data_IF_736270332607
#
_entry.id   IF_736270332607
#
_cell.length_a   1.000
_cell.length_b   1.000
_cell.length_c   1.000
_cell.angle_alpha   90.00
_cell.angle_beta   90.00
_cell.angle_gamma   90.00
#
_symmetry.space_group_name_H-M   'P 1'
#
loop_
_entity.id
_entity.type
_entity.pdbx_description
1 polymer ?
#
# COMPACT_ATOMS: atom_id res chain seq x y z
N UNK A 1 -32.81 5.18 -39.58
CA UNK A 1 -31.47 5.04 -38.92
C UNK A 1 -31.93 4.91 -37.28
N UNK A 2 -31.54 4.03 -37.01
CA UNK A 2 -31.77 3.99 -35.16
C UNK A 2 -29.96 3.59 -34.77
N UNK A 3 -30.40 4.85 -34.23
CA UNK A 3 -28.57 5.20 -33.28
C UNK A 3 -28.69 4.42 -32.14
N UNK A 4 -28.26 2.75 -31.57
CA UNK A 4 -28.12 2.54 -30.43
C UNK A 4 -27.02 2.91 -29.86
N UNK A 5 -27.01 4.32 -28.89
CA UNK A 5 -26.13 4.85 -27.73
C UNK A 5 -25.71 3.52 -26.91
N UNK A 6 -24.47 2.74 -27.46
CA UNK A 6 -24.20 1.89 -26.11
C UNK A 6 -23.68 2.59 -24.93
N UNK A 7 -24.19 3.18 -23.62
CA UNK A 7 -24.03 4.10 -22.46
C UNK A 7 -22.51 2.79 -22.24
N UNK A 8 -21.61 3.20 -22.50
CA UNK A 8 -20.79 1.86 -22.13
C UNK A 8 -20.44 2.39 -20.32
N UNK A 9 -20.50 1.21 -19.80
CA UNK A 9 -20.24 1.28 -18.39
C UNK A 9 -18.70 1.31 -18.09
N UNK A 10 -18.12 2.67 -18.12
CA UNK A 10 -16.59 2.39 -17.66
C UNK A 10 -16.49 1.78 -16.31
N UNK A 11 -16.59 0.49 -16.08
CA UNK A 11 -16.23 -0.27 -14.48
C UNK A 11 -14.93 0.37 -14.12
N UNK A 12 -14.89 1.86 -13.62
CA UNK A 12 -13.64 2.17 -12.72
C UNK A 12 -13.07 0.96 -11.61
N UNK A 13 -12.05 -0.07 -12.05
CA UNK A 13 -11.71 -1.11 -11.08
C UNK A 13 -10.73 -0.12 -10.66
N UNK A 14 -11.08 0.23 -9.36
CA UNK A 14 -11.05 0.88 -7.95
C UNK A 14 -9.78 0.13 -7.03
N UNK A 15 -8.56 -0.01 -7.04
CA UNK A 15 -7.97 -0.67 -6.06
C UNK A 15 -8.70 -0.81 -4.83
N UNK A 16 -8.24 -1.85 -4.27
CA UNK A 16 -9.01 -1.99 -2.54
C UNK A 16 -7.96 -1.51 -1.74
N UNK A 17 -6.73 -1.17 -1.81
CA UNK A 17 -5.53 -0.73 -1.43
C UNK A 17 -4.48 0.03 -2.03
N UNK A 18 -3.84 0.82 -1.78
CA UNK A 18 -2.23 1.48 -2.45
C UNK A 18 -1.62 2.02 -1.48
N UNK A 19 -0.36 2.00 -1.61
CA UNK A 19 1.04 2.34 -0.90
C UNK A 19 1.62 2.97 -1.61
N UNK A 20 2.37 4.48 -0.75
CA UNK A 20 3.21 5.21 -1.54
C UNK A 20 4.47 5.33 -0.80
N UNK A 21 5.50 5.34 -0.78
CA UNK A 21 6.92 5.17 -0.26
C UNK A 21 7.64 6.40 -1.01
N UNK A 22 8.09 7.24 0.62
CA UNK A 22 9.04 8.16 0.38
C UNK A 22 10.09 8.81 0.74
N UNK A 23 11.22 9.56 0.44
CA UNK A 23 12.21 9.78 1.03
C UNK A 23 12.32 10.84 2.17
N UNK A 24 11.02 11.12 2.62
CA UNK A 24 10.90 12.29 3.62
C UNK A 24 10.04 11.82 5.13
N UNK A 25 10.20 12.00 6.04
CA UNK A 25 9.37 11.39 6.96
C UNK A 25 7.66 12.06 7.02
N UNK A 26 7.05 11.93 8.01
CA UNK A 26 5.55 12.13 7.79
C UNK A 26 4.95 11.81 6.76
N UNK A 27 5.46 11.37 5.12
CA UNK A 27 4.90 11.09 4.19
C UNK A 27 4.91 12.43 3.21
N UNK A 28 6.06 13.01 3.50
CA UNK A 28 6.41 14.36 2.73
C UNK A 28 7.72 13.89 1.93
N UNK A 29 7.92 14.83 1.14
CA UNK A 29 8.92 14.97 0.30
C UNK A 29 8.94 14.13 -1.66
N UNK A 30 10.06 13.20 -1.50
CA UNK A 30 9.84 12.94 -2.77
C UNK A 30 8.98 11.31 -2.69
N UNK A 31 8.36 11.11 -3.62
CA UNK A 31 7.97 9.70 -3.76
C UNK A 31 8.72 8.83 -4.47
N UNK A 32 9.55 7.75 -3.88
CA UNK A 32 9.56 6.83 -4.36
C UNK A 32 9.39 5.42 -5.71
N UNK A 33 8.24 5.14 -4.62
CA UNK A 33 7.30 4.41 -5.31
C UNK A 33 5.30 4.08 -5.10
N UNK A 34 4.74 3.82 -5.57
CA UNK A 34 3.69 3.70 -5.22
C UNK A 34 2.75 2.06 -5.74
N UNK A 35 2.23 1.13 -4.94
CA UNK A 35 2.27 0.18 -5.40
C UNK A 35 0.83 -0.04 -5.01
N UNK A 36 -0.30 -0.52 -5.41
CA UNK A 36 -1.93 -0.85 -5.58
C UNK A 36 -2.30 -1.88 -6.40
N UNK A 37 -3.31 -2.80 -5.41
CA UNK A 37 -3.34 -4.15 -5.77
C UNK A 37 -5.29 -3.90 -5.65
N UNK A 38 -6.04 -5.07 -5.94
CA UNK A 38 -7.53 -5.60 -5.32
C UNK A 38 -7.32 -6.59 -4.15
N UNK A 39 -6.44 -7.08 -4.31
CA UNK A 39 -6.32 -8.58 -3.71
C UNK A 39 -4.89 -8.61 -2.48
N UNK A 40 -5.34 -9.26 -1.72
CA UNK A 40 -4.06 -9.82 -0.60
C UNK A 40 -3.21 -10.02 -1.25
N UNK A 41 -1.69 -10.20 -0.54
CA UNK A 41 -0.59 -10.40 -1.11
C UNK A 41 0.29 -11.33 -0.59
N UNK A 42 1.37 -11.74 -0.94
CA UNK A 42 2.17 -12.70 0.06
C UNK A 42 3.11 -11.58 0.89
N UNK A 43 4.19 -11.84 1.36
CA UNK A 43 5.16 -11.01 2.43
C UNK A 43 5.90 -10.13 1.20
N UNK A 44 5.82 -8.66 2.00
CA UNK A 44 6.96 -8.22 0.91
C UNK A 44 8.07 -7.40 1.71
N UNK A 45 9.29 -7.75 1.12
CA UNK A 45 10.33 -6.79 2.18
C UNK A 45 10.71 -5.66 1.53
N UNK A 46 10.83 -4.54 2.59
CA UNK A 46 10.86 -3.35 1.52
C UNK A 46 12.40 -2.94 2.10
N UNK A 47 13.23 -4.05 0.65
CA UNK A 47 14.42 -3.10 0.11
C UNK A 47 14.18 -2.50 -0.74
N UNK A 48 14.55 -0.82 -0.04
CA UNK A 48 14.51 0.40 -1.08
C UNK A 48 15.65 0.35 -1.58
N UNK A 49 15.63 0.79 -2.81
CA UNK A 49 16.95 0.82 -4.26
C UNK A 49 18.04 1.33 -2.96
N UNK A 50 19.50 0.53 -3.37
CA UNK A 50 20.19 1.42 -1.91
C UNK A 50 20.83 3.01 -2.00
N UNK A 51 20.35 3.50 -3.13
CA UNK A 51 20.31 5.22 -3.30
C UNK A 51 19.42 5.68 -2.52
N UNK A 52 18.38 5.48 -1.97
CA UNK A 52 17.16 5.82 -1.65
C UNK A 52 16.98 5.35 -0.06
N UNK A 53 17.04 6.54 0.46
CA UNK A 53 16.72 5.99 1.98
C UNK A 53 15.35 6.32 2.44
N UNK A 54 14.78 4.89 2.82
CA UNK A 54 12.68 5.32 2.97
C UNK A 54 12.95 5.39 4.11
N UNK A 55 12.13 6.76 4.47
CA UNK A 55 11.68 7.78 5.73
C UNK A 55 10.28 6.97 5.71
N UNK A 56 9.06 6.87 5.29
CA UNK A 56 7.89 6.39 5.67
C UNK A 56 7.14 5.98 4.15
N UNK A 57 5.93 5.51 4.78
CA UNK A 57 5.25 5.04 3.93
C UNK A 57 3.46 5.32 3.93
N UNK A 58 2.72 5.72 2.89
CA UNK A 58 1.42 6.10 3.36
C UNK A 58 0.76 4.74 2.61
N UNK A 59 -0.37 4.27 3.58
CA UNK A 59 -1.14 3.45 3.33
C UNK A 59 -2.84 4.37 2.77
N UNK A 60 -3.15 3.72 2.12
CA UNK A 60 -4.53 4.18 1.97
C UNK A 60 -5.24 2.82 1.14
N UNK A 61 -6.28 2.43 2.05
CA UNK A 61 -7.40 1.47 1.79
C UNK A 61 -8.79 2.02 1.45
N UNK A 62 -9.32 1.51 0.65
CA UNK A 62 -10.31 1.83 0.41
C UNK A 62 -11.35 1.39 0.50
N UNK A 63 -11.08 -0.03 0.74
CA UNK A 63 -12.38 -0.77 1.50
C UNK A 63 -11.97 -1.33 2.96
N UNK A 64 -13.22 -1.63 3.88
CA UNK A 64 -12.79 -2.33 5.06
C UNK A 64 -12.29 -3.97 4.94
N UNK A 65 -12.35 -4.36 3.48
CA UNK A 65 -12.26 -5.61 3.49
C UNK A 65 -10.91 -5.87 4.34
N UNK A 66 -9.80 -4.83 3.49
CA UNK A 66 -7.87 -5.08 3.66
C UNK A 66 -7.43 -4.32 4.77
N UNK A 67 -6.49 -4.64 5.37
CA UNK A 67 -5.57 -4.37 6.21
C UNK A 67 -4.10 -4.63 5.88
N UNK A 68 -3.22 -3.94 5.90
CA UNK A 68 -2.12 -3.82 6.04
C UNK A 68 -1.53 -4.71 7.13
N UNK A 69 -0.57 -5.62 7.11
CA UNK A 69 0.42 -5.75 8.33
C UNK A 69 2.01 -5.67 8.70
N UNK A 70 2.43 -4.94 9.33
CA UNK A 70 3.09 -4.44 9.50
C UNK A 70 4.13 -5.33 10.08
N UNK A 71 5.75 -5.82 9.58
CA UNK A 71 6.38 -6.05 10.81
C UNK A 71 7.62 -5.47 10.89
N UNK A 72 8.86 -5.30 11.89
CA UNK A 72 10.06 -5.06 11.97
C UNK A 72 11.11 -6.16 11.90
N UNK A 73 10.57 -6.68 11.05
CA UNK A 73 11.75 -8.00 10.25
C UNK A 73 11.27 -7.89 9.09
N UNK A 74 12.49 -8.32 8.23
CA UNK A 74 12.27 -9.19 6.63
C UNK A 74 11.47 -10.32 6.72
N UNK A 75 10.89 -10.44 5.36
CA UNK A 75 10.00 -10.95 4.97
C UNK A 75 9.03 -11.64 6.16
N UNK A 76 8.49 -10.60 6.69
CA UNK A 76 7.54 -10.96 8.16
C UNK A 76 7.44 -11.54 9.30
N UNK A 77 8.95 -11.26 9.44
CA UNK A 77 9.57 -11.98 10.53
C UNK A 77 9.83 -11.21 11.93
N UNK A 78 9.54 -11.02 12.91
CA UNK A 78 10.60 -10.57 13.90
C UNK A 78 8.76 -10.06 14.54
N UNK A 79 8.79 -8.97 15.19
CA UNK A 79 7.44 -8.40 15.79
C UNK A 79 6.54 -7.88 14.81
N UNK A 80 5.33 -8.38 15.17
CA UNK A 80 4.29 -7.59 14.96
C UNK A 80 4.17 -6.04 15.25
N UNK A 81 4.39 -5.11 13.94
CA UNK A 81 4.31 -4.04 14.60
C UNK A 81 2.90 -3.66 14.75
N UNK A 82 1.57 -3.84 13.89
CA UNK A 82 0.58 -3.51 13.72
C UNK A 82 -0.41 -3.85 12.38
N UNK A 83 -2.02 -3.28 12.65
CA UNK A 83 -2.56 -3.40 11.50
C UNK A 83 -2.58 -2.24 11.00
N UNK A 84 -3.02 -2.21 9.97
CA UNK A 84 -3.34 -0.39 9.79
C UNK A 84 -4.55 -0.64 8.31
N UNK A 85 -5.72 0.08 8.73
CA UNK A 85 -6.67 -0.32 7.90
C UNK A 85 -7.24 0.75 7.65
N UNK A 86 -6.71 2.15 7.54
CA UNK A 86 -7.19 3.64 7.34
C UNK A 86 -6.14 4.00 6.39
N UNK A 87 -6.22 5.43 6.26
CA UNK A 87 -5.35 6.63 5.51
C UNK A 87 -4.03 6.58 6.85
N UNK A 88 -3.37 5.86 6.70
CA UNK A 88 -1.94 6.36 7.32
C UNK A 88 -0.89 6.35 7.20
N UNK A 89 -0.20 7.58 7.71
CA UNK A 89 1.39 7.50 7.33
C UNK A 89 2.15 6.84 8.55
N UNK A 90 3.01 5.73 8.05
CA UNK A 90 3.66 5.10 8.95
C UNK A 90 5.28 5.74 9.07
N UNK A 91 5.57 5.62 10.21
CA UNK A 91 7.13 6.20 10.09
C UNK A 91 8.07 5.47 10.32
N UNK A 92 9.67 4.94 10.04
CA UNK A 92 10.29 4.39 10.17
C UNK A 92 10.69 3.34 11.43
N UNK A 93 11.55 1.88 11.24
CA UNK A 93 11.22 0.93 12.13
C UNK A 93 10.11 -0.46 11.57
N UNK A 94 10.33 -0.55 10.07
CA UNK A 94 9.51 -1.47 9.87
C UNK A 94 10.77 -2.10 8.52
N UNK A 95 10.37 -3.27 8.40
CA UNK A 95 11.21 -3.66 7.17
C UNK A 95 10.40 -4.89 6.17
N UNK A 96 9.38 -5.12 6.37
CA UNK A 96 8.17 -5.71 5.53
C UNK A 96 6.80 -5.64 5.79
N UNK A 97 5.97 -5.13 4.66
CA UNK A 97 4.46 -5.80 4.88
C UNK A 97 3.92 -6.95 3.99
N UNK A 98 2.69 -7.19 4.78
CA UNK A 98 1.70 -8.06 4.14
C UNK A 98 0.40 -6.92 3.96
N UNK A 99 -0.70 -7.25 2.94
CA UNK A 99 -1.78 -7.13 2.77
C UNK A 99 -2.64 -8.56 3.17
N UNK A 100 -3.69 -8.33 4.12
CA UNK A 100 -4.53 -9.35 4.83
C UNK A 100 -5.72 -8.74 4.43
N UNK A 101 -6.97 -9.76 3.97
CA UNK A 101 -8.33 -9.55 4.25
C UNK A 101 -8.67 -9.68 5.34
N UNK A 102 -9.58 -8.68 5.95
CA UNK A 102 -9.96 -8.42 7.51
C UNK A 102 -11.53 -9.08 7.23
#
# INVERSE_FOLDING_TARGET
>A
MYLITILGLVVSVSSAWSMSIYEGVRCAGKLISTESDLDEGPCYTIDGPARYHIWSMKFNTTDSQVAFEIWTGSNCNGALWGHIKDDYCLMSNWKSYRVVKV
#
